data_IF_793070683868
#
_entry.id   IF_793070683868
#
_cell.length_a   1.000
_cell.length_b   1.000
_cell.length_c   1.000
_cell.angle_alpha   90.00
_cell.angle_beta   90.00
_cell.angle_gamma   90.00
#
_symmetry.space_group_name_H-M   'P 1'
#
loop_
_entity.id
_entity.type
_entity.pdbx_description
1 polymer ?
#
# COMPACT_ATOMS: atom_id res chain seq x y z
N UNK A 1 28.77 77.51 -12.46
CA UNK A 1 28.80 76.95 -11.13
C UNK A 1 27.64 76.18 -10.37
N UNK A 2 27.41 75.17 -10.19
CA UNK A 2 25.90 75.07 -9.30
C UNK A 2 26.39 75.01 -8.23
N UNK A 3 25.36 75.70 -7.41
CA UNK A 3 25.53 76.04 -6.22
C UNK A 3 26.52 74.92 -5.23
N UNK A 4 27.11 74.87 -4.10
CA UNK A 4 27.29 74.41 -3.45
C UNK A 4 26.21 73.70 -2.34
N UNK A 5 25.06 74.22 -2.26
CA UNK A 5 23.71 73.84 -1.96
C UNK A 5 22.88 72.86 -2.65
N UNK A 6 23.06 72.58 -4.06
CA UNK A 6 22.96 71.93 -5.26
C UNK A 6 23.64 70.37 -5.23
N UNK A 7 24.93 70.83 -4.98
CA UNK A 7 26.02 69.35 -4.95
C UNK A 7 25.51 68.79 -3.25
N UNK A 8 25.57 69.44 -2.21
CA UNK A 8 24.48 68.84 -0.88
C UNK A 8 23.41 67.94 -0.66
N UNK A 9 22.68 68.57 -1.24
CA UNK A 9 21.13 68.15 -1.74
C UNK A 9 21.64 67.09 -2.74
N UNK A 10 22.13 67.32 -3.67
CA UNK A 10 21.84 65.67 -4.71
C UNK A 10 23.16 64.69 -3.99
N UNK A 11 24.10 64.83 -3.19
CA UNK A 11 24.86 64.27 -2.43
C UNK A 11 24.04 62.81 -1.52
N UNK A 12 23.28 63.90 -1.07
CA UNK A 12 22.30 63.27 0.07
C UNK A 12 21.44 62.01 -0.14
N UNK A 13 20.19 63.02 -1.26
CA UNK A 13 19.02 62.15 -2.00
C UNK A 13 20.29 60.94 -2.93
N UNK A 14 21.06 61.05 -3.43
CA UNK A 14 22.32 59.54 -3.84
C UNK A 14 22.20 58.61 -2.74
N UNK A 15 22.94 59.39 -1.67
CA UNK A 15 23.27 58.40 -0.65
C UNK A 15 22.26 57.97 0.21
N UNK A 16 21.22 58.49 0.61
CA UNK A 16 19.32 57.83 0.51
C UNK A 16 19.44 56.75 -0.65
N UNK A 17 19.12 56.96 -1.35
CA UNK A 17 18.55 56.46 -2.62
C UNK A 17 19.37 54.72 -2.48
N UNK A 18 20.68 55.33 -2.31
CA UNK A 18 21.50 54.11 -2.34
C UNK A 18 21.90 52.98 -1.45
N UNK A 19 21.01 53.81 0.00
CA UNK A 19 21.19 52.77 0.81
C UNK A 19 19.51 51.91 0.95
N UNK A 20 18.46 52.93 0.68
CA UNK A 20 17.59 52.68 0.34
C UNK A 20 17.42 50.82 -0.94
N UNK A 21 18.49 51.13 -1.55
CA UNK A 21 18.10 49.97 -2.30
C UNK A 21 19.03 48.99 -1.95
N UNK A 22 20.28 49.43 -1.04
CA UNK A 22 20.88 48.09 -0.41
C UNK A 22 20.09 47.47 0.45
N UNK A 23 19.41 47.65 1.48
CA UNK A 23 18.47 47.49 2.40
C UNK A 23 17.13 46.55 2.17
N UNK A 24 16.68 47.19 0.12
CA UNK A 24 15.87 46.72 -0.30
C UNK A 24 16.07 44.92 -1.08
N UNK A 25 17.74 44.87 -1.19
CA UNK A 25 17.92 43.83 -2.08
C UNK A 25 18.28 42.91 -0.90
N UNK A 26 19.10 43.32 0.01
CA UNK A 26 18.98 42.30 1.09
C UNK A 26 17.87 41.79 1.94
N UNK A 27 16.99 42.65 1.45
CA UNK A 27 15.75 42.37 2.42
C UNK A 27 14.91 41.19 1.49
N UNK A 28 14.76 41.82 0.30
CA UNK A 28 14.19 40.39 -0.80
C UNK A 28 14.96 39.13 -0.90
N UNK A 29 16.65 39.20 -0.65
CA UNK A 29 17.27 37.85 -0.71
C UNK A 29 16.79 37.15 0.57
N UNK A 30 16.82 37.77 1.72
CA UNK A 30 16.65 37.38 3.07
C UNK A 30 15.29 36.70 2.88
N UNK A 31 13.99 37.04 2.16
CA UNK A 31 12.85 36.84 2.07
C UNK A 31 12.94 35.26 1.60
N UNK A 32 13.46 35.65 0.10
CA UNK A 32 13.26 34.79 -0.58
C UNK A 32 14.40 33.45 -0.18
N UNK A 33 15.56 33.35 0.89
CA UNK A 33 15.95 32.23 1.07
C UNK A 33 15.23 31.81 2.60
N UNK A 34 14.04 32.66 2.96
CA UNK A 34 13.68 32.08 4.27
C UNK A 34 12.35 31.56 3.49
N UNK A 35 11.74 32.18 2.65
CA UNK A 35 10.77 31.77 2.14
C UNK A 35 11.02 30.04 1.36
N UNK A 36 12.16 30.00 0.47
CA UNK A 36 12.50 28.52 0.48
C UNK A 36 12.97 27.42 1.34
N UNK A 37 13.35 27.64 2.57
CA UNK A 37 13.50 27.03 3.56
C UNK A 37 11.94 26.80 4.40
N UNK A 38 11.14 27.62 4.50
CA UNK A 38 10.38 27.31 5.37
C UNK A 38 9.39 26.51 4.12
N UNK A 39 9.39 26.50 2.90
CA UNK A 39 9.15 25.72 2.26
C UNK A 39 9.32 24.11 2.05
N UNK A 40 10.34 23.90 1.88
CA UNK A 40 11.51 22.86 1.94
C UNK A 40 10.99 21.89 3.44
N UNK A 41 10.74 23.06 4.84
CA UNK A 41 10.55 22.41 5.86
C UNK A 41 8.85 21.21 5.84
N UNK A 42 8.10 22.43 4.93
CA UNK A 42 6.61 22.06 5.13
C UNK A 42 6.10 20.79 4.42
N UNK A 43 7.29 21.17 3.28
CA UNK A 43 7.33 19.45 2.50
C UNK A 43 7.85 18.35 3.03
N UNK A 44 8.79 18.50 4.36
CA UNK A 44 9.28 17.85 5.03
C UNK A 44 8.49 16.88 5.44
N UNK A 45 7.79 17.87 6.17
CA UNK A 45 6.82 17.62 7.50
C UNK A 45 5.53 16.84 7.34
N UNK A 46 5.32 17.46 6.13
CA UNK A 46 3.86 17.14 5.14
C UNK A 46 3.92 15.58 4.91
N UNK A 47 5.12 14.99 3.99
CA UNK A 47 5.71 14.52 3.48
C UNK A 47 5.67 12.97 4.69
N UNK A 48 6.62 13.06 5.85
CA UNK A 48 6.58 12.40 6.99
C UNK A 48 5.29 12.26 7.61
N UNK A 49 4.67 12.72 7.92
CA UNK A 49 2.92 12.80 8.41
C UNK A 49 2.15 12.06 7.36
N UNK A 50 2.23 12.03 6.36
CA UNK A 50 1.51 11.53 5.42
C UNK A 50 1.85 9.83 5.39
N UNK A 51 3.25 9.58 5.19
CA UNK A 51 4.00 8.79 5.50
C UNK A 51 4.00 7.65 7.33
N UNK A 52 3.60 8.26 7.89
CA UNK A 52 3.34 7.88 8.91
C UNK A 52 1.81 7.19 8.96
N UNK A 53 0.99 8.03 8.39
CA UNK A 53 -0.67 7.64 8.39
C UNK A 53 -0.74 6.66 7.40
N UNK A 54 -0.31 6.34 6.42
CA UNK A 54 -0.01 5.43 5.19
C UNK A 54 0.69 3.88 5.85
N UNK A 55 1.53 3.90 6.23
CA UNK A 55 2.54 2.83 7.09
C UNK A 55 1.54 2.37 8.90
N UNK A 56 0.95 3.43 9.30
CA UNK A 56 -0.29 2.94 10.05
C UNK A 56 -1.21 2.19 9.97
N UNK A 57 -1.79 2.63 8.31
CA UNK A 57 -2.88 1.48 7.69
C UNK A 57 -2.55 -0.03 7.15
N UNK A 58 -1.16 0.32 6.83
CA UNK A 58 -0.07 -1.08 6.57
C UNK A 58 -0.37 -1.74 7.46
N UNK A 59 0.19 -1.09 8.50
CA UNK A 59 0.85 -2.16 9.68
C UNK A 59 -0.70 -3.06 10.42
N UNK A 60 -2.17 -2.00 10.40
CA UNK A 60 -3.58 -2.88 10.72
C UNK A 60 -3.40 -3.69 10.16
N UNK A 61 -3.67 -3.42 8.45
CA UNK A 61 -4.07 -4.35 7.49
C UNK A 61 -2.61 -6.15 7.71
N UNK A 62 -1.45 -5.85 7.98
CA UNK A 62 -0.97 -6.77 8.10
C UNK A 62 -1.30 -7.57 9.47
N UNK A 63 -1.30 -6.69 10.84
CA UNK A 63 -1.58 -7.19 12.14
C UNK A 63 -2.84 -8.13 12.08
N UNK A 64 -3.89 -7.77 11.45
CA UNK A 64 -5.16 -8.22 10.77
C UNK A 64 -5.03 -9.74 9.96
N UNK A 65 -4.51 -9.82 8.86
CA UNK A 65 -4.06 -10.95 8.42
C UNK A 65 -3.56 -11.53 9.41
N UNK A 66 -1.89 -11.32 9.98
CA UNK A 66 -0.81 -12.10 10.48
C UNK A 66 -1.89 -12.73 11.80
N UNK A 67 -2.97 -12.03 12.57
CA UNK A 67 -3.78 -12.20 13.74
C UNK A 67 -5.07 -13.38 13.48
N UNK A 68 -5.10 -13.43 11.85
CA UNK A 68 -5.97 -14.37 11.39
C UNK A 68 -5.74 -15.51 11.33
N UNK A 69 -4.12 -15.54 10.38
CA UNK A 69 -3.38 -16.96 10.15
C UNK A 69 -2.89 -17.79 11.56
N UNK A 70 -2.78 -16.87 12.75
CA UNK A 70 -2.67 -17.25 13.90
C UNK A 70 -3.83 -18.21 14.71
N UNK A 71 -4.91 -17.34 14.48
CA UNK A 71 -6.25 -17.76 14.46
C UNK A 71 -6.61 -18.99 13.76
N UNK A 72 -6.81 -19.05 12.11
CA UNK A 72 -7.00 -20.06 11.60
C UNK A 72 -6.13 -21.63 11.87
N UNK A 73 -4.81 -21.33 12.61
CA UNK A 73 -3.95 -22.59 13.15
C UNK A 73 -4.04 -22.78 14.01
N UNK A 74 -5.07 -22.18 15.10
CA UNK A 74 -5.13 -22.53 16.72
C UNK A 74 -5.63 -23.96 16.87
N UNK A 75 -6.52 -24.29 16.13
CA UNK A 75 -7.01 -25.86 16.58
C UNK A 75 -6.66 -26.88 15.23
N UNK A 76 -5.82 -26.71 14.28
CA UNK A 76 -5.40 -27.42 13.28
C UNK A 76 -4.54 -28.39 13.62
N UNK A 77 -4.82 -29.94 13.06
CA UNK A 77 -4.70 -31.07 13.59
C UNK A 77 -3.84 -31.55 12.02
N UNK A 78 -2.22 -31.12 12.13
CA UNK A 78 -1.93 -31.14 10.79
C UNK A 78 -1.31 -33.00 10.31
N UNK A 79 -1.44 -33.80 11.54
CA UNK A 79 -1.63 -35.15 11.30
C UNK A 79 -2.67 -35.80 10.67
N UNK A 80 -4.23 -35.88 11.17
CA UNK A 80 -5.53 -35.36 10.37
C UNK A 80 -5.35 -34.66 9.14
N UNK A 81 -4.31 -33.71 8.43
CA UNK A 81 -4.43 -33.09 7.40
C UNK A 81 -3.71 -33.68 6.59
N UNK A 82 -2.68 -34.47 6.98
CA UNK A 82 -1.85 -35.62 6.38
C UNK A 82 -2.44 -36.76 5.77
N UNK A 83 -3.21 -37.61 6.90
CA UNK A 83 -4.08 -38.37 6.03
C UNK A 83 -5.30 -37.83 5.51
N UNK A 84 -5.52 -37.17 5.19
CA UNK A 84 -7.48 -37.37 4.31
C UNK A 84 -7.45 -35.56 4.05
N UNK A 85 -7.51 -35.71 2.45
CA UNK A 85 -8.01 -34.71 1.92
C UNK A 85 -9.58 -34.20 2.31
N UNK A 86 -9.96 -34.82 2.78
CA UNK A 86 -11.58 -34.22 3.46
C UNK A 86 -11.23 -33.13 4.79
N UNK A 87 -10.06 -33.58 5.38
CA UNK A 87 -9.89 -32.50 6.73
C UNK A 87 -10.32 -31.32 6.30
N UNK A 88 -9.76 -30.75 5.48
CA UNK A 88 -9.59 -29.27 4.86
C UNK A 88 -10.91 -29.01 4.92
N UNK A 89 -11.94 -29.35 4.23
CA UNK A 89 -13.03 -29.40 4.29
C UNK A 89 -13.52 -28.84 5.52
N UNK A 90 -13.67 -30.40 6.19
CA UNK A 90 -14.85 -30.08 7.75
C UNK A 90 -13.66 -28.95 8.51
N UNK A 91 -12.33 -29.02 8.47
CA UNK A 91 -11.87 -27.44 9.58
C UNK A 91 -12.01 -26.43 8.64
N UNK A 92 -12.28 -26.42 7.24
CA UNK A 92 -12.85 -25.19 6.71
C UNK A 92 -14.18 -24.19 7.14
N UNK A 93 -15.30 -25.63 7.71
CA UNK A 93 -16.47 -24.90 8.36
C UNK A 93 -15.87 -24.55 9.49
N UNK A 94 -15.20 -25.19 10.48
CA UNK A 94 -14.83 -24.56 11.63
C UNK A 94 -14.75 -22.91 11.99
N UNK A 95 -13.57 -22.60 11.00
CA UNK A 95 -12.76 -20.97 10.70
C UNK A 95 -13.57 -20.13 9.94
N UNK A 96 -14.48 -20.55 9.20
CA UNK A 96 -14.90 -19.82 8.12
C UNK A 96 -15.29 -18.89 8.99
N UNK A 97 -16.53 -18.42 9.90
CA UNK A 97 -16.90 -17.20 10.59
C UNK A 97 -15.67 -16.77 10.71
N UNK A 98 -14.54 -17.41 11.92
CA UNK A 98 -13.79 -16.11 11.83
C UNK A 98 -12.82 -15.48 10.33
N UNK A 99 -12.77 -15.93 9.52
CA UNK A 99 -12.20 -15.60 8.52
C UNK A 99 -12.71 -14.75 7.78
N UNK A 100 -13.85 -14.43 7.97
CA UNK A 100 -15.16 -13.54 7.40
C UNK A 100 -15.36 -12.53 8.65
N UNK A 101 -15.24 -12.37 9.68
CA UNK A 101 -15.19 -11.76 11.10
C UNK A 101 -14.28 -10.62 10.71
N UNK A 102 -13.05 -11.38 10.51
CA UNK A 102 -11.39 -10.60 10.60
C UNK A 102 -11.34 -9.77 9.03
N UNK A 103 -12.08 -10.56 8.15
CA UNK A 103 -12.51 -9.14 6.65
C UNK A 103 -13.13 -8.02 6.93
N UNK A 104 -14.40 -8.36 7.41
CA UNK A 104 -15.03 -7.67 7.79
C UNK A 104 -14.54 -6.38 8.65
N UNK A 105 -14.17 -6.54 9.36
CA UNK A 105 -13.36 -5.76 10.90
C UNK A 105 -11.60 -5.06 10.21
N UNK A 106 -11.16 -5.24 8.95
CA UNK A 106 -10.26 -5.01 8.58
C UNK A 106 -10.80 -3.86 7.28
N UNK A 107 -10.35 -2.50 7.61
CA UNK A 107 -10.50 -1.61 7.01
C UNK A 107 -10.28 -1.29 5.10
N UNK A 108 -11.08 -1.46 4.09
CA UNK A 108 -11.14 -1.44 2.59
C UNK A 108 -10.39 -3.33 2.49
N UNK A 109 -10.69 -4.03 3.28
CA UNK A 109 -10.84 -5.50 2.85
C UNK A 109 -11.77 -5.82 1.83
N UNK A 110 -11.46 -6.15 0.49
CA UNK A 110 -12.49 -6.50 -0.98
C UNK A 110 -12.85 -7.98 -1.11
N UNK A 111 -11.67 -8.94 -0.61
CA UNK A 111 -11.38 -10.24 -0.63
C UNK A 111 -10.37 -11.26 0.70
N UNK A 112 -10.82 -11.92 0.71
CA UNK A 112 -10.63 -12.63 1.67
C UNK A 112 -10.55 -14.24 1.59
N UNK A 113 -9.11 -15.13 2.15
CA UNK A 113 -9.05 -16.50 1.27
C UNK A 113 -8.19 -17.03 2.68
N UNK A 114 -8.36 -17.98 2.49
CA UNK A 114 -7.78 -19.60 3.42
C UNK A 114 -7.51 -20.16 2.46
N UNK A 115 -6.12 -20.85 1.87
CA UNK A 115 -6.22 -21.91 1.05
C UNK A 115 -4.75 -22.97 1.49
N UNK A 116 -5.30 -24.12 1.15
CA UNK A 116 -4.55 -25.11 1.64
C UNK A 116 -3.54 -25.54 0.56
N UNK A 117 -3.16 -26.09 1.05
CA UNK A 117 -1.97 -27.15 0.04
C UNK A 117 -2.61 -28.11 -0.67
N UNK A 118 -2.36 -27.82 -1.75
CA UNK A 118 -3.34 -28.70 -2.85
C UNK A 118 -2.99 -30.45 -2.91
N UNK A 119 -1.35 -30.51 -2.10
CA UNK A 119 -1.09 -32.09 -2.26
C UNK A 119 -1.91 -32.76 -0.83
N UNK A 120 -2.16 -32.03 -0.18
CA UNK A 120 -2.68 -32.36 1.23
C UNK A 120 -4.52 -31.82 1.37
N UNK A 121 -5.05 -31.48 0.53
CA UNK A 121 -6.55 -30.81 0.26
C UNK A 121 -6.97 -31.50 -0.80
N UNK A 122 -8.59 -30.70 -0.60
CA UNK A 122 -8.98 -30.66 -2.34
C UNK A 122 -8.79 -30.13 -3.27
N UNK A 123 -8.70 -29.59 -4.38
CA UNK A 123 -8.59 -28.25 -4.90
C UNK A 123 -9.67 -27.43 -4.60
N UNK A 124 -10.57 -27.24 -3.94
CA UNK A 124 -11.41 -26.30 -4.16
C UNK A 124 -11.81 -26.12 -2.71
N UNK A 125 -11.11 -26.85 -1.94
CA UNK A 125 -10.94 -26.63 -0.02
C UNK A 125 -10.21 -24.95 0.30
N UNK A 126 -10.70 -24.21 1.46
CA UNK A 126 -10.74 -23.54 1.99
C UNK A 126 -11.74 -22.45 1.83
N UNK A 127 -11.46 -21.39 2.27
CA UNK A 127 -12.18 -20.02 2.49
C UNK A 127 -12.09 -19.31 0.98
N UNK A 128 -12.91 -18.54 0.72
CA UNK A 128 -12.80 -17.72 -0.63
C UNK A 128 -13.67 -16.62 -0.46
N UNK A 129 -13.68 -15.40 0.13
CA UNK A 129 -15.05 -14.60 0.46
C UNK A 129 -14.56 -13.14 -0.71
N UNK A 130 -15.39 -12.66 -0.96
CA UNK A 130 -15.21 -11.55 -2.27
C UNK A 130 -16.64 -10.47 -1.96
N UNK A 131 -15.99 -9.33 -1.77
CA UNK A 131 -17.30 -8.14 -2.16
C UNK A 131 -17.33 -8.11 -3.68
N UNK A 132 -18.56 -7.46 -3.83
CA UNK A 132 -18.90 -7.32 -5.16
C UNK A 132 -18.52 -5.47 -5.17
N UNK A 133 -18.86 -4.77 -4.23
CA UNK A 133 -18.21 -3.22 -4.64
C UNK A 133 -17.69 -3.21 -3.32
N UNK A 134 -17.33 -1.96 -2.54
CA UNK A 134 -16.47 -1.74 -1.26
C UNK A 134 -17.08 -1.56 -0.38
N UNK A 135 -18.62 -1.04 -0.89
CA UNK A 135 -19.55 -1.23 0.21
C UNK A 135 -20.24 -2.42 0.47
N UNK A 136 -20.37 -3.30 -0.45
CA UNK A 136 -21.20 -4.97 -0.26
C UNK A 136 -20.44 -5.45 1.08
N UNK A 137 -21.90 -6.69 1.26
CA UNK A 137 -21.42 -7.74 1.97
C UNK A 137 -20.39 -8.26 1.55
N UNK A 138 -19.43 -8.99 2.24
CA UNK A 138 -18.63 -10.12 1.32
C UNK A 138 -19.38 -11.32 1.48
N UNK A 139 -19.42 -12.04 0.26
CA UNK A 139 -19.91 -13.33 -0.04
C UNK A 139 -19.12 -14.23 -0.10
N UNK A 140 -19.44 -15.67 -0.08
CA UNK A 140 -18.53 -17.36 0.16
C UNK A 140 -18.82 -17.53 -1.02
N UNK A 141 -18.06 -17.98 -2.06
CA UNK A 141 -17.48 -18.27 -3.09
C UNK A 141 -16.78 -19.19 -3.24
N UNK A 142 -17.16 -20.68 -4.33
CA UNK A 142 -16.63 -21.89 -4.52
C UNK A 142 -14.67 -21.19 -4.76
N UNK A 143 -13.94 -21.58 -3.70
CA UNK A 143 -12.34 -21.05 -4.44
C UNK A 143 -11.79 -22.03 -5.36
N UNK A 144 -11.29 -21.22 -6.66
CA UNK A 144 -10.68 -21.42 -7.49
C UNK A 144 -9.59 -23.11 -7.38
N UNK A 145 -9.83 -23.81 -8.04
CA UNK A 145 -8.86 -25.48 -8.48
C UNK A 145 -7.83 -24.13 -9.46
N UNK A 146 -6.51 -23.71 -8.64
CA UNK A 146 -5.64 -23.44 -8.80
C UNK A 146 -4.45 -24.40 -8.63
N UNK A 147 -4.72 -25.99 -9.42
CA UNK A 147 -3.78 -27.28 -8.71
C UNK A 147 -3.75 -27.45 -10.46
N UNK A 148 -4.67 -26.76 -10.87
CA UNK A 148 -4.27 -26.68 -12.90
C UNK A 148 -3.26 -26.09 -13.16
N UNK A 149 -2.98 -25.09 -12.96
CA UNK A 149 -1.50 -24.55 -13.41
C UNK A 149 -0.43 -24.34 -12.56
N UNK A 150 0.43 -24.74 -13.82
CA UNK A 150 1.92 -25.01 -13.30
C UNK A 150 2.79 -24.04 -12.03
N UNK A 151 3.36 -24.20 -11.21
CA UNK A 151 3.75 -23.22 -9.86
C UNK A 151 4.63 -22.51 -10.24
N UNK A 152 5.30 -22.16 -11.70
CA UNK A 152 5.75 -21.17 -12.00
C UNK A 152 4.86 -20.28 -12.58
N UNK A 153 3.43 -20.62 -12.85
CA UNK A 153 2.34 -19.59 -13.50
C UNK A 153 2.60 -18.21 -12.52
N UNK A 154 3.56 -17.43 -12.46
CA UNK A 154 3.33 -16.27 -11.31
C UNK A 154 1.83 -15.40 -11.57
N UNK A 155 1.41 -15.04 -12.80
CA UNK A 155 0.14 -14.73 -13.40
C UNK A 155 -1.29 -15.19 -12.48
N UNK A 156 -1.40 -16.67 -12.59
CA UNK A 156 -2.15 -17.41 -12.35
C UNK A 156 -2.50 -17.68 -10.67
N UNK A 157 -1.32 -18.25 -10.18
CA UNK A 157 -0.79 -18.96 -9.19
C UNK A 157 0.04 -18.15 -8.31
N UNK A 158 0.59 -17.08 -8.63
CA UNK A 158 1.68 -15.92 -7.87
C UNK A 158 1.30 -15.82 -6.35
N UNK A 159 0.14 -15.49 -6.47
CA UNK A 159 -0.73 -14.99 -4.76
C UNK A 159 -0.16 -16.11 -3.69
N UNK A 160 -0.27 -17.74 -4.54
CA UNK A 160 -0.19 -18.75 -3.46
C UNK A 160 1.55 -19.04 -2.99
N UNK A 161 1.78 -19.25 -4.54
CA UNK A 161 3.12 -20.05 -4.38
C UNK A 161 4.50 -19.34 -3.96
N UNK A 162 4.33 -17.74 -4.57
CA UNK A 162 5.83 -16.65 -3.93
C UNK A 162 5.64 -16.30 -2.21
N UNK A 163 4.74 -16.22 -1.89
CA UNK A 163 4.53 -16.21 -0.03
C UNK A 163 4.82 -17.44 0.28
N UNK A 164 4.63 -18.64 -0.37
CA UNK A 164 5.00 -19.61 -0.07
C UNK A 164 6.72 -20.74 -0.28
N UNK A 165 7.54 -19.58 -1.49
CA UNK A 165 8.74 -19.77 -0.98
C UNK A 165 9.45 -18.81 -0.94
N UNK A 166 9.18 -17.81 -0.21
CA UNK A 166 9.35 -16.82 0.17
C UNK A 166 9.74 -17.47 1.66
N UNK A 167 8.84 -17.97 2.60
CA UNK A 167 8.82 -18.54 3.64
C UNK A 167 8.39 -17.41 4.39
N UNK A 168 8.01 -16.40 4.05
CA UNK A 168 7.69 -15.25 5.07
C UNK A 168 6.40 -14.53 4.30
N UNK A 169 5.68 -13.64 5.35
CA UNK A 169 4.66 -12.76 4.51
C UNK A 169 4.87 -11.98 3.49
N UNK A 170 4.12 -11.47 2.72
CA UNK A 170 4.63 -10.71 1.21
C UNK A 170 3.20 -9.71 1.30
N UNK A 171 3.33 -8.61 0.51
CA UNK A 171 2.49 -7.89 -0.12
C UNK A 171 2.93 -7.78 -1.45
N UNK A 172 1.96 -8.36 -2.24
CA UNK A 172 1.86 -8.43 -3.72
C UNK A 172 1.52 -7.12 -4.73
N UNK A 173 2.13 -6.98 -5.60
CA UNK A 173 2.21 -5.71 -6.29
C UNK A 173 0.10 -5.18 -6.41
N UNK A 174 0.29 -3.88 -6.67
CA UNK A 174 -1.04 -4.11 -6.86
C UNK A 174 -1.51 -4.17 -8.19
N UNK A 175 -2.78 -4.41 -8.56
CA UNK A 175 -3.35 -5.39 -9.86
C UNK A 175 -5.02 -4.72 -9.99
N UNK A 176 -5.22 -4.58 -11.01
CA UNK A 176 -6.66 -4.57 -11.11
C UNK A 176 -7.15 -5.77 -11.06
N UNK A 177 -8.51 -6.05 -10.75
CA UNK A 177 -9.23 -6.76 -10.04
C UNK A 177 -10.70 -7.00 -11.45
N UNK A 178 -10.37 -7.35 -12.71
CA UNK A 178 -11.19 -6.64 -13.75
C UNK A 178 -12.91 -7.16 -13.02
N UNK A 179 -12.94 -8.02 -12.67
CA UNK A 179 -14.36 -8.50 -12.22
C UNK A 179 -15.18 -7.91 -11.50
N UNK A 180 -14.76 -7.60 -10.26
CA UNK A 180 -14.98 -6.22 -9.70
C UNK A 180 -14.35 -4.66 -9.91
N UNK A 181 -14.02 -4.75 -10.90
CA UNK A 181 -12.96 -3.20 -11.00
C UNK A 181 -12.96 -2.56 -10.30
N UNK A 182 -11.61 -3.20 -9.59
CA UNK A 182 -11.47 -2.67 -8.09
C UNK A 182 -10.03 -2.90 -8.45
N UNK A 183 -9.19 -1.92 -8.54
CA UNK A 183 -7.53 -1.90 -8.04
C UNK A 183 -7.30 -2.30 -6.40
N UNK A 184 -6.82 -3.09 -6.38
CA UNK A 184 -6.52 -4.05 -5.13
C UNK A 184 -4.63 -4.00 -5.17
N UNK A 185 -4.56 -4.27 -3.73
CA UNK A 185 -3.05 -5.06 -3.16
C UNK A 185 -3.33 -6.51 -2.62
N UNK A 186 -2.61 -6.97 -2.38
CA UNK A 186 -2.60 -8.42 -1.35
C UNK A 186 -1.99 -8.12 -0.35
N UNK A 187 -1.87 -8.84 0.51
CA UNK A 187 -0.88 -9.13 1.67
C UNK A 187 -1.33 -10.75 2.08
N UNK A 188 -0.44 -11.29 1.88
CA UNK A 188 -0.40 -13.18 2.26
C UNK A 188 0.64 -13.49 3.38
N UNK A 189 0.19 -14.09 3.76
CA UNK A 189 0.57 -15.12 5.14
C UNK A 189 0.85 -16.25 4.66
N UNK A 190 1.87 -17.54 4.51
CA UNK A 190 2.27 -18.58 4.14
C UNK A 190 1.90 -19.43 5.76
N UNK A 191 1.54 -20.43 5.62
CA UNK A 191 1.06 -21.60 6.79
C UNK A 191 2.20 -22.38 6.63
N UNK A 192 2.63 -22.65 7.54
CA UNK A 192 3.72 -23.68 7.59
C UNK A 192 3.24 -24.76 9.02
N UNK A 193 3.50 -25.93 9.28
CA UNK A 193 3.87 -27.24 10.24
C UNK A 193 5.52 -26.83 10.73
N UNK A 194 5.22 -27.13 12.06
CA UNK A 194 6.82 -27.34 12.54
C UNK A 194 7.81 -27.85 12.24
N UNK A 195 7.93 -29.28 11.23
CA UNK A 195 8.74 -30.12 9.98
C UNK A 195 8.64 -28.81 8.84
N UNK A 196 8.32 -27.69 8.67
CA UNK A 196 8.33 -26.76 7.55
C UNK A 196 7.88 -27.07 6.52
N UNK A 197 6.76 -28.29 6.71
CA UNK A 197 5.95 -28.01 5.14
C UNK A 197 4.68 -27.25 5.01
N UNK A 198 4.62 -26.52 4.14
CA UNK A 198 3.35 -25.68 3.93
C UNK A 198 2.24 -26.42 3.91
N UNK A 199 1.31 -25.64 4.98
CA UNK A 199 -0.45 -26.00 4.68
C UNK A 199 -0.91 -25.64 4.10
N UNK A 200 -0.34 -23.94 4.02
CA UNK A 200 -1.55 -23.32 2.79
C UNK A 200 -1.08 -21.69 2.69
N UNK A 201 -2.20 -21.10 3.04
CA UNK A 201 -1.70 -19.36 2.76
C UNK A 201 -3.34 -18.87 3.58
N UNK A 202 -2.80 -17.73 4.27
CA UNK A 202 -4.08 -16.72 4.37
C UNK A 202 -3.77 -15.44 4.14
N UNK A 203 -4.38 -14.41 3.21
CA UNK A 203 -4.98 -13.72 2.81
C UNK A 203 -5.79 -13.05 2.45
N UNK A 204 -5.73 -11.44 1.99
CA UNK A 204 -6.84 -10.07 2.11
C UNK A 204 -6.30 -9.35 1.04
N UNK A 205 -7.10 -9.33 -0.30
CA UNK A 205 -6.85 -8.07 -0.96
C UNK A 205 -7.55 -6.95 -0.84
N UNK A 206 -6.95 -5.78 -0.41
CA UNK A 206 -7.30 -4.78 -0.14
C UNK A 206 -7.36 -3.71 -1.31
N UNK A 207 -8.59 -2.82 -1.08
CA UNK A 207 -8.59 -1.85 -2.18
C UNK A 207 -7.39 -1.02 -2.20
N UNK A 208 -6.96 -0.78 -3.05
CA UNK A 208 -5.68 0.07 -2.87
C UNK A 208 -5.77 1.56 -2.82
N UNK A 209 -7.19 2.16 -2.98
CA UNK A 209 -7.92 3.51 -2.69
C UNK A 209 -8.03 3.95 -1.13
N UNK A 210 -7.56 2.92 -0.97
CA UNK A 210 -7.02 3.60 1.31
C UNK A 210 -5.86 4.19 0.92
N UNK A 211 -4.73 3.83 0.24
CA UNK A 211 -3.27 4.33 0.03
C UNK A 211 -3.61 5.32 -0.72
N UNK A 212 -4.03 5.27 -1.90
CA UNK A 212 -4.01 6.41 -2.92
C UNK A 212 -5.03 7.55 -2.43
N UNK A 213 -5.81 7.75 -1.59
CA UNK A 213 -6.47 8.70 -1.23
C UNK A 213 -5.76 9.50 -0.51
N UNK A 214 -4.90 8.97 0.55
CA UNK A 214 -4.24 9.90 1.64
C UNK A 214 -3.07 10.37 0.78
N UNK A 215 -2.79 10.00 -0.58
CA UNK A 215 -1.73 10.52 -1.48
C UNK A 215 -2.60 11.63 -1.96
N UNK A 216 -3.40 11.52 -2.57
CA UNK A 216 -4.04 12.56 -3.63
C UNK A 216 -4.60 13.76 -2.72
N UNK A 217 -5.23 13.51 -0.90
CA UNK A 217 -5.14 14.75 -0.04
C UNK A 217 -4.26 15.34 -0.19
N UNK A 218 -3.00 15.16 0.07
CA UNK A 218 -1.80 15.71 0.42
C UNK A 218 -1.45 16.83 -0.82
N UNK A 219 -1.61 18.00 -0.08
CA UNK A 219 -1.57 19.44 -0.89
C UNK A 219 -0.19 19.59 -0.26
N UNK A 220 0.42 20.31 -0.98
CA UNK A 220 1.54 21.11 -0.70
C UNK A 220 1.58 23.05 -1.84
N UNK A 221 1.41 23.62 -0.91
CA UNK A 221 0.78 24.88 -1.48
C UNK A 221 -0.31 24.57 -2.72
N UNK A 222 -0.50 25.60 -3.33
CA UNK A 222 -1.73 25.45 -4.82
C UNK A 222 -1.62 24.80 -5.66
N UNK A 223 -0.25 23.73 -5.96
CA UNK A 223 0.28 23.55 -7.00
C UNK A 223 1.06 21.95 -7.23
N UNK A 224 1.40 21.87 -5.69
CA UNK A 224 2.25 20.58 -5.07
C UNK A 224 1.20 19.60 -5.22
N UNK A 225 1.67 18.77 -5.61
CA UNK A 225 1.40 17.15 -4.94
C UNK A 225 1.96 15.93 -4.88
N UNK A 226 1.40 14.64 -4.24
CA UNK A 226 2.08 14.18 -4.11
C UNK A 226 2.06 12.70 -4.35
N UNK A 227 3.27 11.97 -4.85
CA UNK A 227 2.75 10.17 -5.39
C UNK A 227 3.36 9.36 -4.80
N UNK A 228 3.69 8.15 -4.68
CA UNK A 228 3.92 6.70 -4.43
C UNK A 228 4.97 6.10 -4.80
N UNK A 229 6.01 5.67 -4.59
CA UNK A 229 6.74 5.01 -4.67
C UNK A 229 7.37 3.67 -4.20
N UNK A 230 7.80 2.71 -4.83
CA UNK A 230 8.24 1.52 -4.17
C UNK A 230 9.58 1.70 -3.72
N UNK A 231 10.69 0.70 -2.82
CA UNK A 231 11.96 0.88 -2.57
C UNK A 231 13.29 0.87 -3.71
N UNK A 232 12.32 0.60 -4.58
CA UNK A 232 13.71 1.07 -5.78
C UNK A 232 13.25 2.28 -6.31
N UNK A 233 12.60 3.12 -5.81
CA UNK A 233 12.24 4.59 -6.68
C UNK A 233 11.79 4.29 -7.96
N UNK A 234 10.73 2.86 -8.40
CA UNK A 234 9.67 2.77 -9.25
C UNK A 234 8.41 3.33 -9.00
N UNK A 235 7.26 4.39 -9.68
CA UNK A 235 6.62 5.24 -9.01
C UNK A 235 5.21 3.72 -9.48
N UNK A 236 4.33 3.75 -8.02
CA UNK A 236 3.49 2.95 -7.59
C UNK A 236 1.82 3.77 -8.04
N UNK A 237 1.95 5.21 -7.72
CA UNK A 237 0.63 5.71 -7.74
C UNK A 237 0.93 7.48 -8.06
N UNK A 238 0.77 7.48 -8.67
CA UNK A 238 0.87 9.13 -9.23
C UNK A 238 -0.66 10.01 -9.86
N UNK A 239 -0.99 11.29 -9.64
CA UNK A 239 -2.57 11.63 -9.64
C UNK A 239 -2.71 11.90 -11.33
N UNK A 240 -1.41 12.10 -11.68
CA UNK A 240 -1.00 11.46 -13.73
C UNK A 240 -0.96 10.43 -13.85
N UNK A 241 -1.74 9.49 -14.40
CA UNK A 241 -1.07 8.24 -14.87
C UNK A 241 -0.47 8.63 -16.12
N UNK A 242 0.03 9.38 -16.84
CA UNK A 242 0.84 9.27 -18.17
C UNK A 242 2.40 9.34 -17.31
N UNK A 243 2.61 10.05 -16.37
CA UNK A 243 4.04 10.23 -15.33
C UNK A 243 3.98 8.35 -14.49
N UNK A 244 3.18 7.84 -14.27
CA UNK A 244 3.33 6.55 -14.01
C UNK A 244 3.98 5.43 -15.04
N UNK A 245 5.46 5.18 -14.49
CA UNK A 245 6.22 4.14 -15.60
C UNK A 245 5.79 2.72 -15.24
N UNK A 246 4.77 2.50 -16.59
CA UNK A 246 4.22 1.07 -16.45
C UNK A 246 5.35 0.09 -16.75
N UNK A 247 6.57 0.45 -16.72
CA UNK A 247 7.59 -0.60 -16.90
C UNK A 247 7.61 -2.02 -16.22
N UNK A 248 6.91 -1.92 -14.92
CA UNK A 248 6.97 -2.84 -13.82
C UNK A 248 6.00 -3.07 -13.57
N UNK A 249 4.67 -2.48 -14.24
CA UNK A 249 3.31 -2.65 -13.96
C UNK A 249 2.38 -3.69 -15.08
N UNK A 250 3.26 -3.98 -15.70
CA UNK A 250 2.73 -5.28 -16.73
C UNK A 250 3.08 -6.32 -16.63
N UNK A 251 2.00 -6.55 -15.01
CA UNK A 251 2.08 -7.85 -15.22
C UNK A 251 0.84 -8.33 -16.28
N UNK A 252 1.00 -9.15 -16.95
CA UNK A 252 -0.15 -9.40 -17.98
C UNK A 252 -1.10 -10.21 -17.59
#
# INVERSE_FOLDING_TARGET
MKSVRTKLIASILICSLFTSVLIGVIAISNSVRTAGKDAMTMMQLTGQKKTEEINSTIQKIEQSVDTLSEVAMSNFDYDSFRQSKDYADTYTETVQQAVLDFANHTNGAVTVYLRYNPNYSNPTSGVFAQRQSVDSELQCLTPTDFSMYDESDVEHVGWYYLPVQAKEAIWMSPYMNENINIYMISYVVPLFAEDGTSIGIVGMDIDFSQITDLVDETKVYQSGYAFLTDASAAVMYHKNADAVSYTHLTLP
#
